data_IF_263621418000
#
_entry.id   IF_263621418000
#
_cell.length_a   1.000
_cell.length_b   1.000
_cell.length_c   1.000
_cell.angle_alpha   90.00
_cell.angle_beta   90.00
_cell.angle_gamma   90.00
#
_symmetry.space_group_name_H-M   'P 1'
#
loop_
_entity.id
_entity.type
_entity.pdbx_description
1 polymer ?
#
# COMPACT_ATOMS: atom_id res chain seq x y z
N UNK A 1 -4.82 48.04 -40.24
CA UNK A 1 -3.69 47.57 -40.80
C UNK A 1 -3.94 46.40 -39.64
N UNK A 2 -4.01 45.42 -40.32
CA UNK A 2 -3.74 43.74 -39.62
C UNK A 2 -2.70 42.94 -39.70
N UNK A 3 -2.35 42.19 -38.70
CA UNK A 3 -1.53 41.39 -38.72
C UNK A 3 -1.40 41.03 -37.14
N UNK A 4 -1.82 39.83 -36.55
CA UNK A 4 -1.68 38.12 -37.19
C UNK A 4 -0.36 38.03 -37.18
N UNK A 5 -0.19 37.29 -36.18
CA UNK A 5 1.09 35.76 -36.14
C UNK A 5 0.13 35.76 -35.04
N UNK A 6 -0.13 34.75 -34.56
CA UNK A 6 0.00 32.93 -34.87
C UNK A 6 0.92 32.09 -34.19
N UNK A 7 0.49 31.15 -33.23
CA UNK A 7 0.92 29.87 -32.68
C UNK A 7 1.90 29.59 -31.68
N UNK A 8 1.46 28.81 -31.02
CA UNK A 8 0.99 27.75 -30.60
C UNK A 8 0.82 27.38 -28.93
N UNK A 9 -0.16 27.18 -28.34
CA UNK A 9 -0.85 26.77 -27.31
C UNK A 9 -0.01 25.11 -27.82
N UNK A 10 0.58 24.90 -26.79
CA UNK A 10 1.26 23.56 -26.95
C UNK A 10 0.24 23.15 -25.87
N UNK A 11 -1.14 22.26 -26.64
CA UNK A 11 -1.85 21.22 -26.36
C UNK A 11 -1.32 19.90 -26.60
N UNK A 12 -0.23 19.29 -26.16
CA UNK A 12 0.22 17.76 -26.12
C UNK A 12 1.43 17.43 -24.67
N UNK A 13 0.65 17.50 -23.80
CA UNK A 13 0.63 16.31 -22.51
C UNK A 13 -0.27 15.96 -21.86
N UNK A 14 -1.06 15.12 -23.21
CA UNK A 14 -2.32 14.68 -22.60
C UNK A 14 -1.29 13.61 -21.61
N UNK A 15 -1.41 13.34 -20.33
CA UNK A 15 -1.44 12.13 -19.34
C UNK A 15 -1.99 10.95 -19.64
N UNK A 16 -1.45 9.59 -20.40
CA UNK A 16 -2.17 8.85 -20.59
C UNK A 16 -2.59 8.60 -19.78
N UNK A 17 -3.95 8.58 -19.08
CA UNK A 17 -5.05 8.29 -18.64
C UNK A 17 -5.76 7.13 -19.40
N UNK A 18 -4.57 5.96 -20.12
CA UNK A 18 -5.33 4.74 -20.34
C UNK A 18 -4.52 3.79 -20.02
N UNK A 19 -4.14 3.22 -18.61
CA UNK A 19 -3.92 2.28 -18.20
C UNK A 19 -4.49 2.02 -16.75
N UNK A 20 -5.55 2.94 -16.52
CA UNK A 20 -6.90 2.22 -15.10
C UNK A 20 -7.35 0.78 -15.76
N UNK A 21 -6.14 -0.24 -15.34
CA UNK A 21 -5.96 -1.53 -15.43
C UNK A 21 -7.42 -2.34 -15.60
N UNK A 22 -7.87 -3.07 -16.63
CA UNK A 22 -8.97 -3.56 -16.39
C UNK A 22 -9.26 -3.53 -14.64
N UNK A 23 -10.20 -4.25 -13.81
CA UNK A 23 -10.27 -5.08 -12.74
C UNK A 23 -10.01 -6.45 -13.22
N UNK A 24 -9.17 -7.17 -12.30
CA UNK A 24 -8.80 -8.25 -12.93
C UNK A 24 -7.14 -8.08 -13.27
N UNK A 25 -6.67 -6.89 -14.25
CA UNK A 25 -5.11 -7.54 -14.67
C UNK A 25 -4.11 -7.41 -13.75
N UNK A 26 -3.16 -8.37 -13.62
CA UNK A 26 -2.18 -7.81 -12.55
C UNK A 26 -0.80 -6.85 -12.66
N UNK A 27 -0.40 -6.08 -12.02
CA UNK A 27 -0.05 -4.68 -12.30
C UNK A 27 1.69 -5.53 -12.68
N UNK A 28 2.09 -5.36 -13.97
CA UNK A 28 3.03 -5.39 -13.63
C UNK A 28 4.08 -4.59 -12.65
N UNK A 29 4.98 -5.78 -11.99
CA UNK A 29 5.73 -5.25 -11.22
C UNK A 29 7.01 -4.24 -11.91
N UNK A 30 6.97 -3.34 -12.22
CA UNK A 30 8.48 -2.75 -12.53
C UNK A 30 9.22 -1.77 -11.79
N UNK A 31 10.06 -1.22 -12.62
CA UNK A 31 11.12 -0.43 -11.75
C UNK A 31 10.72 0.59 -11.27
N UNK A 32 9.78 1.10 -11.30
CA UNK A 32 9.38 2.36 -10.65
C UNK A 32 8.25 2.07 -9.62
N UNK A 33 7.75 0.74 -9.14
CA UNK A 33 7.43 0.47 -8.07
C UNK A 33 9.09 -0.20 -6.99
N UNK A 34 9.28 -0.64 -7.44
CA UNK A 34 10.99 -1.24 -7.07
C UNK A 34 11.50 -0.31 -6.51
N UNK A 35 11.76 0.20 -5.47
CA UNK A 35 12.65 1.74 -4.83
C UNK A 35 14.37 0.69 -5.25
N UNK A 36 15.66 1.48 -5.53
CA UNK A 36 16.73 1.16 -5.13
C UNK A 36 17.07 0.62 -3.63
N UNK A 37 18.44 -0.15 -3.20
CA UNK A 37 18.31 -0.12 -1.93
C UNK A 37 19.42 1.40 -1.91
N UNK A 38 19.08 1.82 -0.63
CA UNK A 38 19.89 3.00 -0.08
C UNK A 38 21.70 1.99 0.71
N UNK A 39 22.67 2.54 -0.29
CA UNK A 39 24.13 1.93 0.03
C UNK A 39 24.47 2.29 1.15
N UNK A 40 23.91 2.90 2.21
CA UNK A 40 24.46 3.62 3.45
C UNK A 40 24.27 2.65 4.13
N UNK A 41 23.29 1.81 4.43
CA UNK A 41 23.08 0.29 4.67
C UNK A 41 23.82 -1.16 4.26
N UNK A 42 23.81 -2.03 5.58
CA UNK A 42 24.00 -2.82 5.21
C UNK A 42 23.54 -4.11 4.76
N UNK A 43 23.04 -4.58 3.55
CA UNK A 43 22.40 -5.38 2.93
C UNK A 43 22.25 -6.83 3.18
N UNK A 44 23.25 -7.42 3.54
CA UNK A 44 22.86 -8.49 4.51
C UNK A 44 22.84 -8.45 5.65
N UNK A 45 22.42 -7.66 6.61
CA UNK A 45 21.91 -7.26 7.81
C UNK A 45 20.72 -7.26 7.35
N UNK A 46 20.20 -6.27 6.52
CA UNK A 46 18.94 -5.59 6.20
C UNK A 46 18.09 -6.90 5.65
N UNK A 47 18.92 -7.30 4.90
CA UNK A 47 18.08 -9.30 3.97
C UNK A 47 17.62 -10.30 5.23
N UNK A 48 18.81 -10.02 6.56
CA UNK A 48 18.51 -10.92 7.80
C UNK A 48 17.16 -10.94 8.35
N UNK A 49 17.50 -9.42 8.79
CA UNK A 49 15.80 -8.66 9.50
C UNK A 49 14.62 -8.89 8.33
N UNK A 50 14.69 -8.62 7.51
CA UNK A 50 13.31 -9.00 6.31
C UNK A 50 13.06 -10.29 6.48
N UNK A 51 13.78 -10.99 5.87
CA UNK A 51 13.55 -12.61 6.41
C UNK A 51 12.90 -13.16 7.57
N UNK A 52 13.72 -12.31 8.86
CA UNK A 52 13.03 -13.23 9.81
C UNK A 52 11.96 -12.37 10.06
N UNK A 53 11.54 -11.02 10.18
CA UNK A 53 9.91 -10.64 10.09
C UNK A 53 9.43 -11.37 9.28
N UNK A 54 9.52 -11.72 7.40
CA UNK A 54 8.91 -12.25 6.83
C UNK A 54 7.92 -13.88 7.68
N UNK A 55 9.26 -14.22 7.98
CA UNK A 55 8.46 -15.55 8.88
C UNK A 55 7.02 -15.32 9.27
N UNK A 56 7.36 -14.26 10.15
CA UNK A 56 6.04 -14.13 11.18
C UNK A 56 4.59 -13.73 10.02
N UNK A 57 5.38 -12.75 9.27
CA UNK A 57 4.06 -12.36 7.99
C UNK A 57 3.36 -13.84 7.53
N UNK A 58 4.57 -14.71 7.02
CA UNK A 58 3.83 -15.65 6.12
C UNK A 58 3.13 -16.44 7.18
N UNK A 59 3.51 -16.48 8.58
CA UNK A 59 2.23 -17.17 9.40
C UNK A 59 0.74 -17.05 9.79
N UNK A 60 0.99 -15.39 9.86
CA UNK A 60 -0.12 -14.68 9.18
C UNK A 60 -1.17 -14.34 8.16
N UNK A 61 -0.76 -14.10 7.46
CA UNK A 61 -0.58 -14.21 5.72
C UNK A 61 0.06 -15.10 5.00
N UNK A 62 -0.59 -16.19 5.07
CA UNK A 62 0.17 -17.53 3.94
C UNK A 62 0.10 -17.25 2.71
N UNK A 63 -0.97 -16.35 1.86
CA UNK A 63 -0.88 -16.13 0.32
C UNK A 63 0.27 -14.97 0.06
N UNK A 64 0.67 -13.94 0.84
CA UNK A 64 1.69 -13.24 0.56
C UNK A 64 3.09 -13.98 0.10
N UNK A 65 3.96 -13.18 -0.44
CA UNK A 65 5.51 -14.24 -0.99
C UNK A 65 5.93 -13.13 -0.79
N UNK A 66 7.43 -13.44 -0.25
CA UNK A 66 8.68 -12.57 -0.61
C UNK A 66 9.14 -12.67 -1.67
N UNK A 67 9.57 -11.10 -2.24
CA UNK A 67 10.09 -11.37 -3.53
C UNK A 67 11.35 -10.71 -3.66
N UNK A 68 12.72 -10.78 -4.13
CA UNK A 68 13.64 -10.43 -4.59
C UNK A 68 14.37 -10.34 -6.15
N UNK A 69 14.28 -9.16 -6.45
CA UNK A 69 14.49 -8.96 -7.87
C UNK A 69 15.90 -9.17 -8.30
N UNK A 70 15.82 -10.02 -9.03
CA UNK A 70 17.32 -10.50 -9.75
C UNK A 70 18.02 -9.54 -10.32
N UNK A 71 18.80 -8.31 -9.56
CA UNK A 71 19.39 -7.49 -10.51
C UNK A 71 20.70 -6.93 -9.88
N UNK A 72 21.73 -6.79 -11.15
CA UNK A 72 22.70 -6.22 -10.36
C UNK A 72 23.18 -5.49 -8.82
N UNK A 73 22.72 -4.22 -9.15
CA UNK A 73 22.54 -3.24 -8.09
C UNK A 73 21.78 -4.10 -6.88
N UNK A 74 21.73 -4.15 -5.64
CA UNK A 74 20.53 -4.56 -4.82
C UNK A 74 19.46 -3.98 -4.86
N UNK A 75 18.14 -3.87 -4.59
CA UNK A 75 17.04 -3.21 -4.58
C UNK A 75 16.57 -3.92 -3.09
N UNK A 76 15.39 -2.77 -2.72
CA UNK A 76 14.48 -3.09 -1.66
C UNK A 76 13.78 -4.36 -1.92
N UNK A 77 13.90 -5.13 -0.63
CA UNK A 77 12.69 -6.59 -0.95
C UNK A 77 11.23 -6.53 -0.80
N UNK A 78 10.17 -6.66 -1.41
CA UNK A 78 9.06 -6.34 -0.73
C UNK A 78 8.07 -8.15 -0.77
N UNK A 79 7.10 -7.53 -0.43
CA UNK A 79 6.27 -8.18 -0.11
C UNK A 79 5.24 -8.28 -1.32
N UNK A 80 4.57 -9.33 -1.91
CA UNK A 80 3.75 -9.50 -2.87
C UNK A 80 3.07 -10.65 -2.91
N UNK A 81 1.38 -10.12 -2.85
CA UNK A 81 0.06 -11.91 -3.17
C UNK A 81 -1.19 -10.93 -2.44
N UNK A 82 -2.09 -12.11 -2.54
CA UNK A 82 -3.41 -11.70 -2.07
C UNK A 82 -3.30 -11.78 0.05
N UNK A 83 -3.34 -10.53 -0.20
CA UNK A 83 -3.67 -9.99 1.57
C UNK A 83 -5.25 -10.57 2.00
N UNK A 84 -4.85 -11.74 2.74
CA UNK A 84 -6.17 -12.19 3.35
C UNK A 84 -5.19 -12.90 4.84
N UNK A 85 -6.18 -13.13 6.18
CA UNK A 85 -5.47 -13.38 7.24
C UNK A 85 -5.71 -15.14 7.26
N UNK A 86 -4.56 -15.78 8.11
CA UNK A 86 -4.56 -17.54 7.50
C UNK A 86 -5.80 -17.72 7.77
N UNK A 87 -6.63 -17.16 9.07
CA UNK A 87 -8.04 -17.94 9.88
C UNK A 87 -8.92 -17.84 8.72
N UNK A 88 -8.66 -16.31 7.67
CA UNK A 88 -10.11 -16.45 6.49
C UNK A 88 -9.56 -17.54 5.76
N UNK A 89 -8.60 -17.92 4.91
CA UNK A 89 -7.91 -18.66 3.95
C UNK A 89 -9.03 -20.18 3.70
N UNK A 90 -9.29 -20.57 5.00
CA UNK A 90 -9.99 -21.73 4.61
C UNK A 90 -11.70 -21.36 4.25
N UNK A 91 -11.79 -20.30 3.80
CA UNK A 91 -13.38 -19.85 3.48
C UNK A 91 -13.18 -19.56 2.24
N UNK A 92 -11.91 -19.37 1.68
CA UNK A 92 -11.82 -19.15 0.31
C UNK A 92 -11.78 -19.86 -0.65
N UNK A 93 -13.62 -20.21 -0.86
CA UNK A 93 -13.89 -21.77 -1.44
C UNK A 93 -14.46 -21.35 -3.02
N UNK A 94 -14.24 -20.36 -3.05
CA UNK A 94 -14.70 -19.79 -4.58
C UNK A 94 -14.00 -18.23 -5.06
N UNK A 95 -14.35 -17.81 -6.46
CA UNK A 95 -13.35 -17.19 -6.75
C UNK A 95 -14.21 -15.64 -6.30
N UNK A 96 -15.39 -15.61 -5.85
CA UNK A 96 -16.83 -14.54 -5.66
C UNK A 96 -16.18 -14.17 -3.98
N UNK A 97 -16.31 -15.69 -3.05
CA UNK A 97 -15.58 -15.54 -1.68
C UNK A 97 -13.85 -14.87 -1.54
N UNK A 98 -13.20 -14.83 -2.86
CA UNK A 98 -11.36 -14.29 -3.02
C UNK A 98 -11.98 -12.96 -3.04
N UNK A 99 -12.72 -12.66 -3.77
CA UNK A 99 -12.58 -11.28 -4.07
C UNK A 99 -13.30 -10.63 -2.97
N UNK A 100 -13.97 -10.68 -2.27
CA UNK A 100 -15.05 -10.60 -1.09
C UNK A 100 -13.95 -10.31 0.08
N UNK A 101 -12.85 -11.38 0.25
CA UNK A 101 -12.24 -11.16 1.28
C UNK A 101 -10.40 -11.11 1.15
N UNK A 102 -10.16 -10.84 -0.08
CA UNK A 102 -8.74 -10.65 -0.62
C UNK A 102 -8.35 -9.30 -1.53
N UNK A 103 -7.75 -8.94 -1.51
CA UNK A 103 -6.91 -7.93 -2.63
C UNK A 103 -5.59 -8.67 -2.64
N UNK A 104 -5.19 -7.84 -3.91
CA UNK A 104 -3.31 -8.06 -3.57
C UNK A 104 -2.60 -6.71 -3.29
N UNK A 105 -2.02 -6.80 -3.12
CA UNK A 105 -1.19 -5.60 -2.36
C UNK A 105 0.60 -5.95 -2.47
N UNK A 106 1.16 -4.75 -2.42
CA UNK A 106 2.81 -4.73 -3.21
C UNK A 106 3.11 -4.40 -1.60
N UNK A 107 4.07 -4.40 -0.78
CA UNK A 107 4.19 -4.43 0.66
C UNK A 107 6.02 -4.30 0.67
N UNK A 108 6.78 -2.53 0.23
CA UNK A 108 8.21 -2.48 0.37
C UNK A 108 8.60 -2.47 1.61
N UNK A 109 9.93 -3.04 2.00
CA UNK A 109 10.55 -3.02 3.81
C UNK A 109 11.25 -1.67 2.92
N UNK A 110 11.53 -0.72 3.63
CA UNK A 110 12.73 0.28 3.19
C UNK A 110 13.92 -0.37 3.37
N UNK A 111 15.04 0.72 3.17
CA UNK A 111 16.75 -0.01 3.23
C UNK A 111 17.15 0.12 4.84
N UNK A 112 16.37 1.10 5.56
CA UNK A 112 16.85 1.50 6.70
C UNK A 112 16.29 0.61 7.81
N UNK A 113 14.87 -0.77 7.29
CA UNK A 113 14.64 -1.61 7.62
C UNK A 113 15.59 -2.73 8.79
N UNK A 114 14.76 -2.52 10.61
CA UNK A 114 13.81 -2.23 11.22
C UNK A 114 13.49 -1.04 11.68
N UNK A 115 14.35 0.21 11.29
CA UNK A 115 14.24 1.50 12.18
C UNK A 115 12.95 1.95 11.39
N UNK A 116 12.28 1.85 10.13
CA UNK A 116 11.23 2.64 9.38
C UNK A 116 10.51 1.23 9.26
N UNK A 117 8.95 1.39 9.11
CA UNK A 117 7.58 0.35 8.46
C UNK A 117 7.79 0.36 7.24
N UNK A 118 7.28 -1.06 7.05
CA UNK A 118 6.75 -1.54 5.57
C UNK A 118 5.75 0.07 5.18
N UNK A 119 5.58 0.32 3.99
CA UNK A 119 4.67 0.77 2.89
C UNK A 119 3.87 -0.46 2.49
N UNK A 120 2.62 -0.81 2.31
CA UNK A 120 1.67 -0.99 1.63
C UNK A 120 1.12 0.11 0.19
N UNK A 121 0.89 -0.68 -0.34
CA UNK A 121 0.18 -0.18 -2.14
C UNK A 121 -1.13 -1.43 -2.64
N UNK A 122 -1.79 -0.42 -2.62
CA UNK A 122 -2.93 -1.42 -3.89
C UNK A 122 -2.72 -0.93 -5.05
N UNK A 123 -1.87 -1.70 -5.31
CA UNK A 123 -1.40 -1.54 -7.04
C UNK A 123 -2.26 -2.29 -7.93
N UNK A 124 -3.20 -2.81 -7.52
CA UNK A 124 -4.24 -3.17 -8.34
C UNK A 124 -5.76 -2.38 -8.47
N UNK A 125 -5.57 -1.57 -7.88
CA UNK A 125 -6.69 -0.51 -7.68
C UNK A 125 -8.12 -1.23 -7.23
N UNK A 126 -8.01 -2.15 -6.22
CA UNK A 126 -8.99 -3.02 -5.55
C UNK A 126 -10.06 -1.87 -4.87
N UNK A 127 -9.35 -1.45 -4.31
CA UNK A 127 -10.04 -0.06 -3.68
C UNK A 127 -10.89 0.80 -4.49
N UNK A 128 -12.21 1.07 -4.43
CA UNK A 128 -12.26 2.71 -5.67
C UNK A 128 -12.83 3.61 -4.33
N UNK A 129 -11.41 4.44 -3.92
CA UNK A 129 -11.66 5.82 -3.12
C UNK A 129 -13.19 6.30 -3.16
N UNK A 130 -13.11 6.56 -4.61
CA UNK A 130 -14.28 7.78 -4.77
C UNK A 130 -16.00 6.93 -4.40
N UNK A 131 -16.18 6.07 -3.89
CA UNK A 131 -16.91 5.58 -3.18
C UNK A 131 -17.35 5.76 -1.94
N UNK A 132 -15.99 6.20 -1.28
CA UNK A 132 -15.85 6.65 0.21
C UNK A 132 -15.81 8.08 0.24
N UNK A 133 -16.62 8.59 1.30
CA UNK A 133 -16.38 9.74 1.71
C UNK A 133 -14.95 10.42 1.84
N UNK A 134 -14.26 11.79 1.45
CA UNK A 134 -13.11 11.95 1.62
C UNK A 134 -12.45 12.04 2.64
N UNK A 135 -13.13 12.23 4.07
CA UNK A 135 -12.43 11.81 5.57
C UNK A 135 -12.43 10.31 5.90
N UNK A 136 -12.94 9.55 5.00
CA UNK A 136 -12.64 8.10 5.39
C UNK A 136 -11.88 7.84 4.58
N UNK A 137 -10.67 8.45 3.69
CA UNK A 137 -9.65 7.82 2.28
C UNK A 137 -8.76 7.48 3.27
N UNK A 138 -8.08 6.72 3.34
CA UNK A 138 -7.02 6.57 3.76
C UNK A 138 -5.46 6.04 2.45
N UNK A 139 -5.28 7.28 1.66
CA UNK A 139 -4.52 7.26 0.72
C UNK A 139 -3.57 7.77 0.98
N UNK A 140 -2.24 7.51 0.19
CA UNK A 140 -0.57 7.44 0.73
C UNK A 140 -0.15 7.66 -0.57
N UNK A 141 0.34 9.19 -1.16
CA UNK A 141 1.37 8.69 -2.49
C UNK A 141 2.68 8.57 -2.19
N UNK A 142 2.66 7.40 -2.90
CA UNK A 142 4.11 7.11 -2.79
C UNK A 142 4.85 7.49 -4.17
N UNK A 143 6.06 7.99 -4.13
CA UNK A 143 6.74 8.60 -6.01
C UNK A 143 5.44 9.00 -6.77
N UNK A 144 4.66 9.88 -6.03
CA UNK A 144 3.92 11.02 -6.94
C UNK A 144 2.53 9.81 -7.23
N UNK A 145 2.00 8.54 -6.95
CA UNK A 145 1.01 7.71 -6.76
C UNK A 145 0.22 7.40 -6.01
N UNK A 146 -0.88 7.91 -6.08
CA UNK A 146 -2.31 7.75 -5.37
C UNK A 146 -2.76 5.87 -4.65
N UNK A 147 -1.30 5.20 -4.77
CA UNK A 147 -1.42 3.89 -4.52
C UNK A 147 -0.96 3.36 -3.08
N UNK A 148 -0.56 4.20 -2.38
CA UNK A 148 -0.30 4.06 -0.84
C UNK A 148 -1.54 3.82 -0.51
N UNK A 149 -1.49 2.56 0.70
CA UNK A 149 -2.61 2.80 1.99
C UNK A 149 -1.75 3.59 3.49
N UNK A 150 -2.57 4.24 3.76
CA UNK A 150 -2.27 4.76 5.04
C UNK A 150 -2.51 3.79 6.06
N UNK A 151 -2.16 3.27 6.65
CA UNK A 151 -2.30 2.37 7.33
C UNK A 151 -1.57 2.52 8.98
N UNK A 152 -0.75 3.55 8.71
CA UNK A 152 -0.70 3.77 10.01
C UNK A 152 -1.77 4.68 10.58
N UNK A 153 -1.87 4.67 11.92
CA UNK A 153 -3.02 5.29 13.17
C UNK A 153 -2.09 6.10 13.58
N UNK A 154 -1.74 7.70 12.79
CA UNK A 154 -1.22 8.63 13.63
C UNK A 154 -1.14 9.17 15.12
N UNK A 155 -2.05 7.90 15.82
CA UNK A 155 -1.84 8.45 17.38
C UNK A 155 -0.85 6.82 17.93
N UNK A 156 0.06 6.69 17.08
CA UNK A 156 1.14 5.74 17.30
C UNK A 156 0.74 4.24 18.11
N UNK A 157 -0.88 3.60 17.71
CA UNK A 157 -0.67 2.66 18.17
C UNK A 157 0.06 1.05 17.47
N UNK A 158 1.10 1.81 16.53
CA UNK A 158 2.00 1.14 15.65
C UNK A 158 3.29 1.28 16.53
N UNK A 159 3.68 2.77 17.51
CA UNK A 159 4.40 2.43 17.77
C UNK A 159 4.05 1.78 19.01
N UNK A 160 2.99 1.92 20.12
CA UNK A 160 3.18 0.53 21.19
C UNK A 160 3.40 -0.59 21.11
N UNK A 161 3.02 -1.08 19.55
CA UNK A 161 3.11 -2.41 19.01
C UNK A 161 4.85 -2.71 19.19
N UNK A 162 5.09 -3.92 19.52
CA UNK A 162 6.63 -4.32 19.67
C UNK A 162 7.19 -4.12 17.93
N UNK A 163 8.23 -3.59 17.61
CA UNK A 163 9.15 -3.71 16.35
C UNK A 163 8.54 -4.95 15.91
N UNK A 164 8.71 -6.24 16.27
CA UNK A 164 8.64 -7.78 15.95
C UNK A 164 7.11 -7.84 15.32
N UNK A 165 6.29 -7.40 15.93
CA UNK A 165 4.86 -7.44 15.09
C UNK A 165 4.08 -6.21 14.01
N UNK A 166 5.08 -5.32 13.97
CA UNK A 166 4.11 -4.02 13.52
C UNK A 166 4.40 -4.28 11.84
N UNK A 167 4.95 -4.98 11.26
CA UNK A 167 4.73 -5.52 9.79
C UNK A 167 3.53 -5.97 9.98
N UNK A 168 2.90 -7.31 10.82
CA UNK A 168 1.71 -7.60 10.85
C UNK A 168 0.39 -7.15 11.23
N UNK A 169 0.87 -5.98 12.07
CA UNK A 169 -0.64 -5.39 12.34
C UNK A 169 -0.42 -4.47 11.19
N UNK A 170 0.30 -3.58 10.19
CA UNK A 170 0.38 -2.94 9.32
C UNK A 170 -0.75 -3.87 8.05
N UNK A 171 -0.14 -4.87 7.72
CA UNK A 171 -0.51 -5.56 7.27
C UNK A 171 -2.23 -5.68 7.36
N UNK A 172 -2.80 -6.24 8.29
CA UNK A 172 -3.55 -6.60 9.28
C UNK A 172 -4.89 -5.51 9.03
N UNK A 173 -4.12 -3.67 9.23
CA UNK A 173 -4.82 -2.67 9.26
C UNK A 173 -5.15 -2.59 7.39
N UNK A 174 -3.95 -3.04 6.90
CA UNK A 174 -4.71 -2.69 5.05
C UNK A 174 -5.81 -3.73 4.78
N UNK A 175 -5.81 -5.03 5.20
CA UNK A 175 -7.11 -5.87 5.14
C UNK A 175 -8.21 -5.75 5.37
N UNK A 176 -8.08 -4.55 6.90
CA UNK A 176 -9.70 -4.24 7.31
C UNK A 176 -10.05 -3.46 6.80
N UNK A 177 -9.19 -2.13 6.18
CA UNK A 177 -9.64 -1.24 5.56
C UNK A 177 -10.70 -1.45 3.86
N UNK A 178 -9.67 -2.90 3.72
CA UNK A 178 -10.59 -2.99 2.43
C UNK A 178 -11.57 -3.70 3.07
N UNK A 179 -11.79 -4.66 3.63
CA UNK A 179 -12.86 -4.99 4.22
C UNK A 179 -14.28 -3.93 5.06
N UNK A 180 -13.80 -2.91 5.11
CA UNK A 180 -14.63 -1.83 5.51
C UNK A 180 -14.87 -0.80 4.77
N UNK A 181 -13.93 -0.48 3.17
CA UNK A 181 -14.80 0.05 2.04
C UNK A 181 -16.08 -0.78 1.20
N UNK A 182 -15.35 -2.44 1.09
CA UNK A 182 -16.61 -3.46 0.92
C UNK A 182 -17.79 -3.19 1.21
N UNK A 183 -17.97 -3.32 2.79
CA UNK A 183 -18.68 -3.27 4.14
C UNK A 183 -19.63 -2.41 3.68
N UNK A 184 -19.07 -0.67 3.28
CA UNK A 184 -19.17 0.43 3.38
C UNK A 184 -20.26 0.42 2.07
N UNK A 185 -19.53 0.39 0.95
CA UNK A 185 -20.13 0.21 -0.46
C UNK A 185 -21.36 -0.68 -0.44
N UNK A 186 -21.32 -1.55 0.43
CA UNK A 186 -22.85 -2.60 0.33
C UNK A 186 -23.93 -1.86 1.14
N UNK A 187 -23.68 -0.71 1.81
CA UNK A 187 -24.39 0.22 2.20
C UNK A 187 -24.60 -0.26 3.74
N UNK A 188 -23.44 -0.38 4.52
CA UNK A 188 -23.39 -0.37 5.54
C UNK A 188 -23.02 0.72 6.38
N UNK A 189 -22.62 0.72 7.88
CA UNK A 189 -21.91 2.03 8.54
C UNK A 189 -21.01 2.02 8.12
N UNK A 190 -20.18 2.95 7.88
CA UNK A 190 -18.25 3.27 8.26
C UNK A 190 -18.43 2.72 9.97
N UNK A 191 -17.29 1.69 10.14
CA UNK A 191 -17.17 1.48 11.21
C UNK A 191 -15.94 1.64 12.11
N UNK A 192 -15.05 1.73 10.79
CA UNK A 192 -13.47 2.29 11.41
C UNK A 192 -13.56 3.41 11.81
N UNK A 193 -13.03 3.79 13.50
CA UNK A 193 -12.49 4.47 13.50
C UNK A 193 -11.16 5.71 13.07
N UNK A 194 -12.02 6.41 12.07
CA UNK A 194 -10.71 7.33 11.48
C UNK A 194 -9.92 7.98 12.24
N UNK A 195 -8.46 8.05 12.77
CA UNK A 195 -8.24 9.50 13.15
C UNK A 195 -8.10 10.43 11.86
N UNK A 196 -7.68 11.37 12.63
CA UNK A 196 -7.84 12.82 11.27
C UNK A 196 -6.41 12.51 10.76
N UNK A 197 -6.48 12.69 9.28
CA UNK A 197 -5.23 12.88 8.63
C UNK A 197 -4.95 14.12 7.72
N UNK A 198 -3.74 14.03 7.69
CA UNK A 198 -3.03 15.34 7.16
C UNK A 198 -2.90 16.42 7.99
N UNK A 199 -3.10 17.86 7.66
CA UNK A 199 -2.72 19.33 8.46
C UNK A 199 -3.65 18.84 9.43
N UNK A 200 -4.54 18.29 9.82
CA UNK A 200 -5.54 17.79 10.70
C UNK A 200 -5.01 16.90 11.99
N UNK A 201 -4.51 15.92 11.82
CA UNK A 201 -3.08 14.96 12.19
C UNK A 201 -2.08 15.89 12.75
N UNK A 202 -1.13 16.63 11.87
CA UNK A 202 -0.53 17.79 12.60
C UNK A 202 -0.84 18.47 13.59
N UNK A 203 -1.82 18.86 13.41
CA UNK A 203 -2.42 20.22 14.59
C UNK A 203 -3.10 19.36 15.93
N UNK A 204 -3.36 17.42 15.89
CA UNK A 204 -3.29 17.28 17.19
C UNK A 204 -1.91 16.50 17.90
N UNK A 205 -1.02 16.10 16.87
CA UNK A 205 0.59 16.37 17.55
C UNK A 205 0.99 17.38 17.74
N UNK A 206 1.17 18.40 17.21
CA UNK A 206 1.51 20.01 17.67
C UNK A 206 0.35 20.71 19.15
N UNK A 207 -0.53 20.20 19.69
CA UNK A 207 -1.19 20.10 20.87
C UNK A 207 -0.70 20.15 21.72
N UNK A 208 0.43 19.10 22.16
CA UNK A 208 1.07 19.24 23.11
C UNK A 208 2.37 19.87 23.59
#
# INVERSE_FOLDING_TARGET
>A
MFRQDHGELDMNNSVNASNKGKLGSFPLIDNKLISPFNRAYDYNNYYREVYKDYQLVKSFFPLLKICMPPTVEPKEIFIFGKLVPSDMVTYLKSEEIEKKYSFYIFASYPSNFPDEDITVEDVCGSIDWSLVPPEHRHIKYINGRSTGLCTHHPDGEINSVKYEHRTTKILMSAWKLYYQVLSFVEGKNWELVDLPHGDEALRFINKR
#
